data_IF_585115550705
#
_entry.id   IF_585115550705
#
_cell.length_a   1.000
_cell.length_b   1.000
_cell.length_c   1.000
_cell.angle_alpha   90.00
_cell.angle_beta   90.00
_cell.angle_gamma   90.00
#
_symmetry.space_group_name_H-M   'P 1'
#
loop_
_entity.id
_entity.type
_entity.pdbx_description
1 polymer ?
#
# COMPACT_ATOMS: atom_id res chain seq x y z
N UNK A 1 -23.32 -32.80 -6.93
CA UNK A 1 -24.14 -33.81 -7.50
C UNK A 1 -23.23 -34.29 -8.70
N UNK A 2 -22.15 -34.43 -8.84
CA UNK A 2 -21.55 -35.08 -10.19
C UNK A 2 -20.52 -36.05 -10.24
N UNK A 3 -20.41 -36.70 -8.60
CA UNK A 3 -19.32 -37.52 -8.27
C UNK A 3 -19.72 -39.22 -8.05
N UNK A 4 -20.92 -39.47 -8.59
CA UNK A 4 -21.17 -40.98 -7.81
C UNK A 4 -21.50 -41.86 -9.72
N UNK A 5 -21.21 -41.09 -10.59
CA UNK A 5 -21.49 -42.25 -11.92
C UNK A 5 -20.25 -42.49 -12.32
N UNK A 6 -19.08 -42.39 -11.73
CA UNK A 6 -17.81 -42.36 -12.19
C UNK A 6 -17.42 -44.08 -11.96
N UNK A 7 -17.90 -44.68 -10.95
CA UNK A 7 -17.49 -45.64 -9.93
C UNK A 7 -17.81 -47.39 -10.41
N UNK A 8 -19.31 -47.57 -11.87
CA UNK A 8 -19.73 -48.61 -12.03
C UNK A 8 -19.26 -49.04 -13.38
N UNK A 9 -17.84 -48.95 -13.86
CA UNK A 9 -17.77 -49.13 -15.13
C UNK A 9 -16.40 -50.56 -14.57
N UNK A 10 -15.82 -50.64 -13.63
CA UNK A 10 -14.71 -51.33 -13.06
C UNK A 10 -14.63 -52.72 -12.41
N UNK A 11 -15.55 -54.08 -13.28
CA UNK A 11 -15.72 -55.24 -12.93
C UNK A 11 -16.30 -55.93 -14.29
N UNK A 12 -15.62 -56.66 -15.12
CA UNK A 12 -15.67 -57.94 -15.98
C UNK A 12 -14.42 -58.82 -15.49
N UNK A 13 -15.04 -59.84 -15.61
CA UNK A 13 -14.18 -61.21 -15.57
C UNK A 13 -13.27 -61.01 -16.59
N UNK A 14 -12.08 -61.70 -16.77
CA UNK A 14 -10.97 -61.91 -17.91
C UNK A 14 -11.55 -63.32 -18.12
N UNK A 15 -12.37 -63.76 -19.36
CA UNK A 15 -12.42 -65.24 -19.53
C UNK A 15 -11.87 -65.51 -21.28
N UNK A 16 -10.73 -66.05 -21.28
CA UNK A 16 -10.01 -66.56 -22.40
C UNK A 16 -11.13 -66.84 -23.73
N UNK A 17 -10.21 -66.60 -24.86
CA UNK A 17 -11.33 -67.29 -26.34
C UNK A 17 -11.40 -66.74 -26.83
N UNK A 18 -12.04 -66.96 -28.39
CA UNK A 18 -12.59 -66.32 -29.64
C UNK A 18 -12.73 -65.33 -29.57
N UNK A 19 -11.79 -64.75 -30.55
CA UNK A 19 -12.29 -63.61 -31.84
C UNK A 19 -13.82 -63.50 -32.72
N UNK A 20 -14.28 -61.90 -32.65
CA UNK A 20 -15.70 -61.46 -32.59
C UNK A 20 -16.04 -61.18 -31.50
N UNK A 21 -16.51 -60.27 -31.08
CA UNK A 21 -17.79 -59.87 -30.38
C UNK A 21 -17.52 -58.08 -29.67
N UNK A 22 -16.63 -57.46 -30.20
CA UNK A 22 -16.04 -56.50 -29.96
C UNK A 22 -16.95 -54.84 -30.36
N UNK A 23 -17.91 -55.05 -31.46
CA UNK A 23 -18.09 -54.05 -32.24
C UNK A 23 -19.71 -53.29 -31.51
N UNK A 24 -20.49 -54.28 -30.74
CA UNK A 24 -21.77 -53.29 -30.32
C UNK A 24 -21.11 -52.35 -28.55
N UNK A 25 -20.43 -52.45 -27.69
CA UNK A 25 -20.04 -51.66 -26.63
C UNK A 25 -19.60 -50.48 -26.72
N UNK A 26 -18.69 -50.27 -28.69
CA UNK A 26 -17.80 -48.79 -28.98
C UNK A 26 -18.93 -48.35 -29.85
N UNK A 27 -19.93 -48.66 -29.79
CA UNK A 27 -21.29 -47.35 -30.66
C UNK A 27 -22.23 -46.56 -29.24
N UNK A 28 -21.79 -47.23 -28.07
CA UNK A 28 -23.23 -46.78 -27.19
C UNK A 28 -22.16 -45.92 -26.42
N UNK A 29 -20.89 -45.46 -25.93
CA UNK A 29 -19.91 -44.56 -25.15
C UNK A 29 -19.51 -43.75 -26.71
N UNK A 30 -19.88 -43.83 -27.93
CA UNK A 30 -19.39 -42.61 -28.52
C UNK A 30 -20.68 -42.01 -28.68
N UNK A 31 -22.08 -42.57 -28.70
CA UNK A 31 -23.27 -41.85 -28.59
C UNK A 31 -23.22 -40.57 -27.11
N UNK A 32 -22.49 -40.91 -26.25
CA UNK A 32 -22.77 -39.94 -24.95
C UNK A 32 -21.87 -39.14 -25.08
N UNK A 33 -20.71 -38.91 -25.73
CA UNK A 33 -19.75 -37.82 -25.50
C UNK A 33 -20.27 -36.53 -25.95
N UNK A 34 -21.06 -35.93 -26.85
CA UNK A 34 -21.16 -34.93 -27.42
C UNK A 34 -22.49 -34.11 -26.12
N UNK A 35 -23.18 -34.58 -25.17
CA UNK A 35 -23.75 -34.40 -24.11
C UNK A 35 -22.80 -33.11 -23.02
N UNK A 36 -21.42 -33.80 -22.51
CA UNK A 36 -20.50 -33.44 -21.89
C UNK A 36 -19.95 -31.56 -21.96
N UNK A 37 -19.56 -31.47 -23.43
CA UNK A 37 -19.48 -30.06 -23.84
C UNK A 37 -19.94 -28.78 -23.57
N UNK A 38 -21.63 -28.86 -23.19
CA UNK A 38 -22.42 -27.75 -23.26
C UNK A 38 -22.13 -26.75 -21.98
N UNK A 39 -20.99 -26.82 -20.96
CA UNK A 39 -21.07 -26.06 -20.06
C UNK A 39 -20.50 -25.04 -20.47
N UNK A 40 -20.79 -24.29 -21.40
CA UNK A 40 -20.64 -22.41 -21.56
C UNK A 40 -20.86 -21.77 -20.34
N UNK A 41 -19.99 -21.32 -19.39
CA UNK A 41 -20.10 -20.14 -18.34
C UNK A 41 -21.51 -19.06 -19.35
N UNK A 42 -22.99 -19.44 -18.59
CA UNK A 42 -23.56 -18.20 -19.09
C UNK A 42 -23.52 -17.35 -18.79
N UNK A 43 -22.52 -16.21 -19.52
CA UNK A 43 -23.07 -15.25 -18.96
C UNK A 43 -23.97 -14.28 -19.18
N UNK A 44 -24.91 -14.12 -18.06
CA UNK A 44 -26.17 -13.53 -17.82
C UNK A 44 -26.15 -12.11 -17.93
N UNK A 45 -26.85 -11.18 -19.39
CA UNK A 45 -26.82 -10.21 -19.85
C UNK A 45 -27.15 -9.20 -18.58
N UNK A 46 -26.47 -8.27 -17.47
CA UNK A 46 -26.71 -7.42 -17.27
C UNK A 46 -26.18 -7.66 -15.81
N UNK A 47 -25.35 -8.80 -15.63
CA UNK A 47 -23.67 -8.72 -14.17
C UNK A 47 -22.93 -7.71 -14.42
N UNK A 48 -22.48 -7.17 -13.63
CA UNK A 48 -21.54 -5.95 -13.73
C UNK A 48 -19.75 -6.74 -13.61
N UNK A 49 -19.22 -5.81 -14.62
CA UNK A 49 -17.76 -6.71 -14.56
C UNK A 49 -17.26 -6.08 -13.19
N UNK A 50 -16.19 -7.34 -12.92
CA UNK A 50 -15.28 -7.05 -11.85
C UNK A 50 -14.17 -6.23 -12.43
N UNK A 51 -13.56 -5.11 -11.56
CA UNK A 51 -12.06 -4.34 -11.79
C UNK A 51 -11.30 -4.80 -11.92
N UNK A 52 -10.38 -5.19 -12.70
CA UNK A 52 -9.69 -5.56 -12.81
C UNK A 52 -8.48 -4.41 -12.68
N UNK A 53 -7.47 -4.38 -11.74
CA UNK A 53 -6.41 -3.95 -11.53
C UNK A 53 -4.73 -4.37 -11.35
N UNK A 54 -4.10 -4.43 -12.15
CA UNK A 54 -2.84 -5.24 -12.64
C UNK A 54 -1.53 -4.16 -12.30
N UNK A 55 -0.91 -4.81 -11.78
CA UNK A 55 0.70 -3.45 -11.17
C UNK A 55 2.04 -4.64 -12.04
N UNK A 56 3.17 -3.52 -12.19
CA UNK A 56 4.25 -4.08 -12.68
C UNK A 56 5.29 -2.71 -12.41
N UNK A 57 6.10 -3.01 -11.72
CA UNK A 57 7.38 -2.46 -11.36
C UNK A 57 8.53 -2.85 -12.22
N UNK A 58 9.12 -1.81 -12.85
CA UNK A 58 10.13 -1.55 -13.35
C UNK A 58 11.57 -0.44 -12.65
N UNK A 59 12.77 -0.84 -13.19
CA UNK A 59 13.82 0.00 -13.01
C UNK A 59 13.57 0.91 -14.44
N UNK A 60 13.54 1.94 -13.75
CA UNK A 60 13.30 3.53 -14.92
C UNK A 60 14.66 3.71 -15.18
N UNK A 61 14.86 4.58 -16.47
CA UNK A 61 15.79 5.17 -17.17
C UNK A 61 16.74 6.09 -15.96
N UNK A 62 16.24 6.67 -15.71
CA UNK A 62 17.09 7.59 -14.60
C UNK A 62 17.34 6.20 -13.00
N UNK A 63 18.87 6.86 -13.07
CA UNK A 63 19.28 5.77 -11.25
C UNK A 63 18.39 6.51 -10.42
N UNK A 64 18.02 5.26 -9.76
CA UNK A 64 16.55 5.35 -8.34
C UNK A 64 15.22 6.22 -9.10
N UNK A 65 15.42 6.21 -10.38
CA UNK A 65 13.84 6.03 -10.74
C UNK A 65 13.50 4.24 -11.09
N UNK A 66 12.31 4.43 -10.74
CA UNK A 66 11.16 3.33 -11.53
C UNK A 66 9.93 3.82 -11.94
N UNK A 67 9.63 2.78 -12.93
CA UNK A 67 8.65 3.11 -13.43
C UNK A 67 7.40 1.84 -13.38
N UNK A 68 6.26 2.31 -12.03
CA UNK A 68 5.29 1.66 -12.17
C UNK A 68 4.18 1.55 -12.97
N UNK A 69 3.93 0.62 -14.09
CA UNK A 69 2.59 0.11 -14.89
C UNK A 69 1.43 -0.46 -14.22
N UNK A 70 0.45 -0.33 -15.16
CA UNK A 70 -0.79 -1.54 -15.50
C UNK A 70 -1.35 -1.31 -16.47
N UNK A 71 -2.37 -2.59 -16.32
CA UNK A 71 -3.59 -2.52 -16.84
C UNK A 71 -5.05 -2.67 -16.02
N UNK A 72 -5.72 -1.75 -16.61
CA UNK A 72 -7.52 -1.91 -15.94
C UNK A 72 -8.37 -1.90 -16.82
N UNK A 73 -9.78 -2.50 -16.64
CA UNK A 73 -10.90 -2.28 -17.31
C UNK A 73 -11.69 -0.74 -16.64
N UNK A 74 -11.23 -0.29 -15.78
CA UNK A 74 -11.81 0.88 -15.16
C UNK A 74 -12.01 2.45 -16.66
N UNK A 75 -12.79 2.84 -16.29
CA UNK A 75 -13.21 4.27 -17.47
C UNK A 75 -11.38 5.12 -17.92
N UNK A 76 -11.27 5.32 -18.63
CA UNK A 76 -10.57 6.57 -18.78
C UNK A 76 -10.50 7.93 -18.19
N UNK A 77 -9.70 8.54 -17.96
CA UNK A 77 -9.59 9.60 -16.53
C UNK A 77 -9.96 8.97 -15.11
N UNK A 78 -9.74 7.83 -14.56
CA UNK A 78 -10.08 7.37 -13.70
C UNK A 78 -8.83 7.56 -12.76
N UNK A 79 -8.69 8.52 -11.60
CA UNK A 79 -7.03 8.62 -11.18
C UNK A 79 -6.68 7.11 -10.38
N UNK A 80 -5.39 7.36 -10.48
CA UNK A 80 -4.52 6.37 -9.61
C UNK A 80 -3.65 7.23 -9.02
N UNK A 81 -3.42 6.58 -7.92
CA UNK A 81 -2.35 6.98 -7.06
C UNK A 81 -1.45 5.61 -6.43
N UNK A 82 0.02 6.27 -6.78
CA UNK A 82 0.80 5.10 -6.23
C UNK A 82 2.15 5.70 -5.46
N UNK A 83 2.23 4.93 -4.48
CA UNK A 83 3.13 5.03 -3.26
C UNK A 83 4.14 3.98 -3.60
N UNK A 84 5.65 4.27 -2.99
CA UNK A 84 6.16 3.11 -2.81
C UNK A 84 6.74 3.03 -1.57
N UNK A 85 6.66 2.29 -0.37
CA UNK A 85 6.73 1.97 1.05
C UNK A 85 7.59 1.14 1.80
N UNK A 86 8.42 1.66 2.44
CA UNK A 86 9.59 1.02 3.10
C UNK A 86 9.36 0.68 4.35
N UNK A 87 9.45 -0.41 4.96
CA UNK A 87 9.02 -0.66 6.50
C UNK A 87 10.36 -0.71 7.04
N UNK A 88 10.36 -0.34 8.64
CA UNK A 88 11.54 -0.52 9.64
C UNK A 88 11.13 -1.34 10.27
N UNK A 89 12.22 -1.88 11.24
CA UNK A 89 12.01 -2.57 12.30
C UNK A 89 13.02 -1.56 13.58
N UNK A 90 12.50 -1.67 14.29
CA UNK A 90 13.12 -1.03 15.91
C UNK A 90 14.32 -2.18 16.19
N UNK A 91 15.34 -1.48 16.46
CA UNK A 91 16.76 -2.45 16.53
C UNK A 91 17.09 -2.67 18.09
N UNK A 92 16.21 -2.30 19.28
CA UNK A 92 16.91 -1.82 20.52
C UNK A 92 15.23 -1.73 21.18
N UNK A 93 14.84 -2.16 22.16
CA UNK A 93 14.00 -1.83 23.52
C UNK A 93 13.66 -0.65 23.23
N UNK A 94 14.95 0.35 23.85
CA UNK A 94 14.69 1.51 24.28
C UNK A 94 14.29 2.41 22.70
N UNK A 95 14.32 1.60 21.72
CA UNK A 95 14.02 2.54 20.36
C UNK A 95 12.22 2.47 20.32
N UNK A 96 11.57 1.31 20.84
CA UNK A 96 10.29 0.72 21.36
C UNK A 96 9.77 1.83 22.19
N UNK A 97 10.64 1.94 22.66
CA UNK A 97 9.54 2.84 24.27
C UNK A 97 9.04 4.58 23.16
N UNK A 98 10.60 5.34 22.38
CA UNK A 98 10.25 6.19 21.81
C UNK A 98 8.79 6.12 20.82
N UNK A 99 8.63 4.99 20.36
CA UNK A 99 7.46 4.64 19.51
C UNK A 99 6.59 4.22 19.98
N UNK A 100 6.13 3.79 21.26
CA UNK A 100 4.83 3.28 21.81
C UNK A 100 4.55 4.96 22.72
N UNK A 101 3.98 5.32 22.07
CA UNK A 101 2.56 6.28 22.06
C UNK A 101 1.27 5.91 21.49
N UNK A 102 0.58 4.86 22.84
CA UNK A 102 -0.79 4.58 22.78
C UNK A 102 -0.86 3.15 22.09
N UNK A 103 -1.07 2.18 23.07
CA UNK A 103 -1.88 0.91 22.95
C UNK A 103 -2.12 -0.05 21.79
N UNK A 104 -0.55 -0.29 21.07
CA UNK A 104 -0.92 -1.95 20.65
C UNK A 104 0.29 -2.21 20.49
N UNK A 105 1.03 -3.35 20.11
CA UNK A 105 2.67 -4.17 20.43
C UNK A 105 3.41 -3.35 19.11
N UNK A 106 4.47 -3.29 19.19
CA UNK A 106 5.03 -2.42 18.03
C UNK A 106 5.06 -3.25 16.52
N UNK A 107 4.24 -2.50 15.82
CA UNK A 107 4.09 -2.76 14.71
C UNK A 107 4.96 -2.08 13.76
N UNK A 108 5.90 -2.21 12.68
CA UNK A 108 6.33 -1.99 11.82
C UNK A 108 6.56 -0.27 11.66
N UNK A 109 7.22 0.64 12.09
CA UNK A 109 6.63 2.19 11.04
C UNK A 109 7.77 1.63 10.03
N UNK A 110 7.09 3.15 9.01
CA UNK A 110 7.53 2.93 7.73
C UNK A 110 8.11 4.05 7.11
N UNK A 111 8.42 4.29 6.02
CA UNK A 111 8.10 5.58 5.14
C UNK A 111 7.65 5.57 3.77
N UNK A 112 7.12 6.39 3.78
CA UNK A 112 6.93 7.08 2.28
C UNK A 112 7.82 7.33 1.42
N UNK A 113 8.49 6.42 0.45
CA UNK A 113 9.74 6.54 -0.02
C UNK A 113 9.45 7.84 -1.23
N UNK A 114 8.62 7.78 -2.33
CA UNK A 114 7.93 8.64 -2.69
C UNK A 114 6.41 8.31 -3.29
N UNK A 115 5.60 9.00 -4.01
CA UNK A 115 4.51 8.94 -4.61
C UNK A 115 4.01 9.68 -5.62
N UNK A 116 3.38 9.14 -6.37
CA UNK A 116 2.82 9.75 -7.74
C UNK A 116 1.45 9.82 -7.96
N UNK A 117 0.22 10.53 -8.66
CA UNK A 117 -0.71 10.59 -9.17
C UNK A 117 -0.25 10.37 -10.46
N UNK A 118 -1.99 9.45 -11.52
CA UNK A 118 -1.58 9.33 -13.04
C UNK A 118 -3.19 9.10 -12.99
N UNK A 119 -3.70 8.83 -14.52
CA UNK A 119 -4.66 8.63 -14.89
C UNK A 119 -4.47 7.17 -15.70
N UNK A 120 -5.85 6.29 -15.80
CA UNK A 120 -6.02 5.61 -16.94
C UNK A 120 -6.32 6.31 -18.28
N UNK A 121 -5.81 5.89 -18.67
CA UNK A 121 -5.84 6.14 -20.32
C UNK A 121 -5.83 4.62 -21.41
N UNK A 122 -7.07 4.51 -21.71
CA UNK A 122 -6.94 3.45 -23.14
C UNK A 122 -6.33 1.92 -22.25
N UNK A 123 -7.29 2.11 -21.11
CA UNK A 123 -7.36 0.92 -20.23
C UNK A 123 -5.46 -0.03 -19.44
N UNK A 124 -4.75 1.49 -19.35
CA UNK A 124 -3.42 1.04 -19.48
C UNK A 124 -3.04 2.60 -18.17
N UNK A 125 -2.24 2.72 -17.41
CA UNK A 125 -1.99 3.58 -16.27
C UNK A 125 0.04 3.44 -16.39
N UNK A 126 0.73 4.63 -15.99
CA UNK A 126 1.78 4.32 -16.09
C UNK A 126 1.95 5.86 -14.93
N UNK A 127 2.96 5.48 -13.80
CA UNK A 127 3.43 6.74 -12.92
C UNK A 127 5.22 6.09 -12.46
N UNK A 128 5.89 7.24 -12.54
CA UNK A 128 7.21 7.46 -12.72
C UNK A 128 7.38 7.77 -10.68
N UNK A 129 8.22 6.93 -10.02
CA UNK A 129 9.08 7.15 -8.54
C UNK A 129 10.28 7.28 -8.40
N UNK A 130 10.94 8.59 -7.83
CA UNK A 130 12.05 8.81 -7.51
C UNK A 130 11.87 8.46 -5.81
N UNK A 131 13.13 7.30 -6.00
CA UNK A 131 12.96 6.71 -4.17
C UNK A 131 14.10 7.37 -3.60
N UNK A 132 14.87 7.93 -4.54
CA UNK A 132 16.33 8.47 -3.71
C UNK A 132 16.20 9.92 -4.38
N UNK A 133 16.96 11.33 -3.45
CA UNK A 133 17.37 12.43 -3.66
C UNK A 133 18.81 12.17 -3.69
N UNK A 134 19.16 13.33 -4.62
CA UNK A 134 20.79 13.48 -4.61
C UNK A 134 21.03 14.35 -3.36
N UNK A 135 22.01 13.77 -2.32
CA UNK A 135 22.70 14.50 -1.25
C UNK A 135 23.83 15.18 -1.99
N UNK A 136 24.75 16.17 -0.73
CA UNK A 136 25.42 17.10 -1.29
C UNK A 136 26.74 16.60 -1.32
N UNK A 137 26.71 15.30 -1.17
CA UNK A 137 28.38 14.49 -1.78
C UNK A 137 27.93 13.82 -3.08
N UNK A 138 26.37 13.86 -3.98
CA UNK A 138 26.08 13.77 -4.84
C UNK A 138 25.46 12.28 -5.47
N UNK A 139 25.78 11.32 -3.95
CA UNK A 139 25.22 9.97 -4.04
C UNK A 139 23.22 10.28 -3.97
N UNK A 140 23.13 9.17 -3.98
CA UNK A 140 21.47 9.09 -3.91
C UNK A 140 21.57 8.48 -2.52
N UNK A 141 20.17 9.34 -1.50
CA UNK A 141 20.09 9.26 -0.33
C UNK A 141 18.56 9.07 -0.31
N UNK A 142 17.64 8.04 0.45
CA UNK A 142 16.70 7.85 1.28
C UNK A 142 16.28 8.81 1.68
N UNK A 143 15.33 9.14 1.99
CA UNK A 143 14.58 10.53 3.18
C UNK A 143 15.18 10.59 4.39
N UNK A 144 14.12 9.11 5.28
CA UNK A 144 14.54 8.84 5.97
C UNK A 144 16.41 9.04 6.73
N UNK A 145 16.96 8.41 5.74
CA UNK A 145 18.59 8.33 6.33
C UNK A 145 18.90 9.67 6.66
N UNK A 146 18.73 11.29 5.62
CA UNK A 146 18.51 12.20 6.00
C UNK A 146 18.21 12.72 7.64
N UNK A 147 16.83 12.48 7.53
CA UNK A 147 16.04 12.53 8.87
C UNK A 147 16.96 11.79 10.16
N UNK A 148 17.19 10.60 9.92
CA UNK A 148 17.58 10.14 11.30
C UNK A 148 18.20 10.17 12.27
N UNK A 149 19.66 11.13 11.69
CA UNK A 149 20.30 11.53 12.73
C UNK A 149 19.49 12.77 13.48
N UNK A 150 18.59 13.34 12.87
CA UNK A 150 17.65 14.76 13.52
C UNK A 150 16.74 13.75 14.42
N UNK A 151 16.29 12.88 14.32
CA UNK A 151 15.30 12.26 14.95
C UNK A 151 15.81 11.20 15.96
N UNK A 152 17.03 11.08 15.75
CA UNK A 152 17.87 10.36 17.09
C UNK A 152 17.37 8.87 17.55
N UNK A 153 16.63 8.51 15.95
CA UNK A 153 16.14 7.18 15.79
C UNK A 153 17.07 5.86 15.79
N UNK A 154 17.24 4.78 16.09
CA UNK A 154 17.95 3.53 15.49
C UNK A 154 17.41 2.68 15.11
N UNK A 155 16.82 2.97 13.61
CA UNK A 155 15.75 2.08 12.68
C UNK A 155 16.49 1.27 11.72
N UNK A 156 16.18 0.18 11.65
CA UNK A 156 17.10 -1.37 10.18
C UNK A 156 15.69 -1.18 9.70
N UNK A 157 16.15 -0.78 8.23
CA UNK A 157 15.30 -0.88 7.41
C UNK A 157 15.03 -2.15 6.31
N UNK A 158 13.69 -2.66 6.18
CA UNK A 158 13.82 -3.61 5.49
C UNK A 158 14.09 -3.46 4.12
N UNK A 159 14.85 -5.06 3.43
CA UNK A 159 15.75 -5.16 2.51
C UNK A 159 14.72 -4.94 1.24
N UNK A 160 13.26 -4.36 1.44
CA UNK A 160 12.17 -4.18 0.42
C UNK A 160 11.88 -3.55 0.40
N UNK A 161 10.73 -3.40 -1.12
CA UNK A 161 10.06 -1.59 -0.96
C UNK A 161 8.69 -2.47 -1.37
N UNK A 162 7.49 -2.09 -0.67
CA UNK A 162 6.43 -2.44 -1.28
C UNK A 162 5.75 -1.38 -2.07
N UNK A 163 5.46 -1.63 -3.35
CA UNK A 163 4.75 -0.65 -4.17
C UNK A 163 3.25 -0.42 -4.06
N UNK A 164 2.24 0.22 -3.81
CA UNK A 164 1.12 0.14 -3.51
C UNK A 164 0.72 1.18 -4.61
N UNK A 165 -0.38 0.39 -5.00
CA UNK A 165 -1.73 1.50 -6.17
C UNK A 165 -2.70 1.47 -5.23
N UNK A 166 -3.22 2.71 -5.13
CA UNK A 166 -4.92 2.41 -4.52
C UNK A 166 -6.00 3.82 -5.85
N UNK A 167 -7.16 3.29 -5.79
CA UNK A 167 -7.36 4.68 -6.76
C UNK A 167 -8.20 5.43 -6.28
N UNK A 168 -8.47 5.98 -5.20
CA UNK A 168 -8.37 7.14 -4.38
C UNK A 168 -7.74 7.26 -4.07
N UNK A 169 -7.25 8.76 -2.89
CA UNK A 169 -6.62 9.02 -1.79
C UNK A 169 -7.71 9.40 -1.10
N UNK A 170 -7.79 8.57 0.19
CA UNK A 170 -8.82 9.15 1.21
C UNK A 170 -10.65 9.75 0.78
N UNK A 171 -11.49 8.63 1.69
CA UNK A 171 -12.48 9.09 1.54
C UNK A 171 -13.66 9.03 0.40
N UNK A 172 -12.93 8.66 -0.63
CA UNK A 172 -13.89 8.68 -2.02
C UNK A 172 -14.28 7.02 -2.82
N UNK A 173 -13.64 6.34 -2.28
CA UNK A 173 -14.56 4.82 -2.89
C UNK A 173 -15.78 4.95 -2.68
N UNK A 174 -16.67 5.19 -1.96
CA UNK A 174 -18.18 5.05 -2.13
C UNK A 174 -19.11 5.81 -3.43
N UNK A 175 -18.54 7.01 -3.59
CA UNK A 175 -18.61 7.64 -4.59
C UNK A 175 -18.59 7.35 -6.26
N UNK A 176 -16.91 6.56 -6.11
CA UNK A 176 -16.39 6.01 -6.99
C UNK A 176 -17.02 4.49 -7.34
N UNK A 177 -17.54 3.66 -5.90
CA UNK A 177 -18.14 2.69 -6.70
C UNK A 177 -19.76 2.60 -7.06
N UNK A 178 -20.41 3.95 -6.13
CA UNK A 178 -21.77 4.35 -7.34
C UNK A 178 -21.44 4.74 -8.98
N UNK A 179 -20.04 5.44 -8.92
CA UNK A 179 -20.35 5.67 -10.48
C UNK A 179 -20.19 4.37 -11.43
N UNK A 180 -18.87 4.09 -11.05
CA UNK A 180 -18.50 2.14 -11.51
C UNK A 180 -19.52 1.21 -11.63
N UNK A 181 -20.69 1.49 -10.41
CA UNK A 181 -21.64 0.74 -10.77
C UNK A 181 -22.75 1.64 -11.78
N UNK A 182 -22.84 2.61 -12.10
CA UNK A 182 -23.66 2.89 -13.29
C UNK A 182 -23.24 2.72 -14.66
N UNK A 183 -21.95 2.25 -14.65
CA UNK A 183 -21.42 2.23 -15.81
C UNK A 183 -20.84 1.17 -16.12
N UNK A 184 -21.53 -0.18 -15.11
CA UNK A 184 -21.83 -1.92 -14.55
C UNK A 184 -20.20 -2.38 -14.58
N UNK A 185 -19.61 -1.91 -13.61
CA UNK A 185 -18.28 -2.30 -12.78
C UNK A 185 -18.61 -2.66 -11.51
N UNK A 186 -18.18 -3.48 -10.91
CA UNK A 186 -17.82 -3.63 -9.29
C UNK A 186 -16.72 -3.76 -9.07
N UNK A 187 -16.19 -3.00 -7.59
CA UNK A 187 -14.99 -3.94 -7.26
C UNK A 187 -14.63 -5.08 -6.98
N UNK A 188 -13.86 -5.58 -6.85
CA UNK A 188 -13.64 -7.60 -6.57
C UNK A 188 -13.04 -6.78 -4.85
N UNK A 189 -14.07 -7.82 -3.82
CA UNK A 189 -13.40 -7.58 -2.43
C UNK A 189 -12.02 -7.84 -2.30
N UNK A 190 -11.54 -9.11 -3.29
CA UNK A 190 -9.88 -8.73 -2.61
C UNK A 190 -8.86 -7.49 -2.55
N UNK A 191 -9.49 -6.37 -3.69
CA UNK A 191 -8.84 -5.10 -3.51
C UNK A 191 -8.92 -4.42 -2.70
N UNK A 192 -10.39 -4.15 -2.01
CA UNK A 192 -10.95 -3.60 -0.95
C UNK A 192 -10.27 -3.92 0.62
N UNK A 193 -9.95 -2.41 0.91
CA UNK A 193 -9.24 -1.99 2.40
C UNK A 193 -10.13 -1.33 3.59
N UNK A 194 -9.78 -1.42 4.47
CA UNK A 194 -10.86 -0.49 5.41
C UNK A 194 -9.56 -0.33 6.59
N UNK A 195 -9.61 1.18 6.73
CA UNK A 195 -8.73 1.75 7.38
C UNK A 195 -9.48 1.32 9.58
N UNK A 196 -8.41 1.89 10.63
CA UNK A 196 -9.15 1.84 11.33
C UNK A 196 -10.04 2.87 12.00
N UNK A 197 -10.42 3.63 11.49
CA UNK A 197 -11.20 4.34 11.22
C UNK A 197 -12.35 4.00 10.80
N UNK A 198 -12.65 2.82 9.62
CA UNK A 198 -13.41 2.22 9.17
C UNK A 198 -13.76 2.86 7.44
N UNK A 199 -12.73 3.36 6.75
CA UNK A 199 -13.08 4.40 5.95
C UNK A 199 -12.42 3.36 4.70
N UNK A 200 -13.38 3.22 3.80
CA UNK A 200 -12.86 1.58 2.82
C UNK A 200 -11.77 2.84 1.46
N UNK A 201 -10.54 1.67 0.76
CA UNK A 201 -9.87 2.46 -0.07
C UNK A 201 -9.85 0.87 -0.79
N UNK A 202 -9.61 0.73 -2.50
CA UNK A 202 -9.45 -0.02 -2.72
C UNK A 202 -7.73 0.10 -3.72
N UNK A 203 -7.07 -1.54 -3.20
CA UNK A 203 -5.46 -1.28 -3.33
C UNK A 203 -5.15 -2.15 -3.98
N UNK A 204 -4.12 -2.50 -4.83
CA UNK A 204 -2.81 -3.87 -5.47
C UNK A 204 -1.43 -3.30 -5.00
N UNK A 205 -1.42 -4.10 -4.36
CA UNK A 205 0.49 -4.05 -3.97
C UNK A 205 1.22 -5.13 -4.75
N UNK A 206 2.67 -4.76 -5.22
CA UNK A 206 3.53 -5.31 -5.09
C UNK A 206 4.82 -5.41 -4.46
N UNK A 207 5.40 -6.13 -3.88
CA UNK A 207 6.79 -5.88 -2.89
C UNK A 207 7.64 -6.33 -3.95
N UNK A 208 9.40 -5.92 -3.92
CA UNK A 208 10.27 -5.78 -4.70
C UNK A 208 11.64 -6.09 -3.42
N UNK A 209 12.82 -7.04 -4.01
CA UNK A 209 14.28 -6.65 -3.39
C UNK A 209 14.57 -5.56 -3.50
N UNK A 210 14.76 -4.97 -2.89
CA UNK A 210 15.64 -3.06 -3.01
C UNK A 210 16.34 -3.17 -1.39
N UNK A 211 17.80 -2.94 -1.73
CA UNK A 211 18.96 -2.69 -0.42
C UNK A 211 18.63 -1.23 -0.39
N UNK A 212 18.34 -0.59 0.91
CA UNK A 212 18.64 0.78 0.73
C UNK A 212 19.88 1.28 0.72
N UNK A 213 20.18 2.15 -0.15
CA UNK A 213 21.59 2.71 -0.41
C UNK A 213 22.06 3.03 0.90
N UNK A 214 23.67 3.03 0.72
CA UNK A 214 24.68 3.80 1.07
C UNK A 214 24.42 3.42 2.93
N UNK A 215 24.16 2.05 2.96
CA UNK A 215 23.72 1.57 4.66
C UNK A 215 25.02 1.79 5.42
N UNK A 216 25.09 2.02 6.55
CA UNK A 216 26.20 2.38 7.59
C UNK A 216 26.61 3.28 6.98
N UNK A 217 26.56 4.06 5.82
CA UNK A 217 27.27 5.93 5.74
C UNK A 217 26.11 6.69 6.61
N UNK A 218 27.10 7.84 6.94
CA UNK A 218 26.51 8.88 7.74
C UNK A 218 26.17 9.62 6.57
N UNK A 219 24.79 9.89 6.54
CA UNK A 219 24.20 11.18 5.70
C UNK A 219 24.57 12.22 5.50
N UNK A 220 24.55 12.62 4.63
CA UNK A 220 24.93 14.42 4.36
C UNK A 220 23.77 15.08 5.11
N UNK A 221 24.33 16.22 5.37
CA UNK A 221 23.29 17.04 5.65
C UNK A 221 22.36 17.54 4.31
N UNK A 222 20.97 17.08 4.43
CA UNK A 222 19.89 17.43 3.35
C UNK A 222 20.51 18.92 2.48
N UNK A 223 20.05 19.16 1.55
CA UNK A 223 20.51 19.95 0.88
C UNK A 223 19.53 20.96 1.34
N UNK A 224 19.22 21.88 2.50
CA UNK A 224 18.22 23.17 2.39
C UNK A 224 16.78 23.04 1.51
N UNK A 225 15.68 22.98 1.29
CA UNK A 225 15.29 23.30 -0.32
C UNK A 225 15.70 24.89 0.14
N UNK A 226 15.84 25.41 -1.50
CA UNK A 226 15.76 26.31 -1.61
C UNK A 226 14.25 27.37 -1.56
N UNK A 227 14.61 28.00 -0.33
CA UNK A 227 13.19 28.45 0.24
C UNK A 227 13.39 29.86 -0.80
N UNK A 228 12.51 29.64 -2.19
CA UNK A 228 12.08 30.48 -3.54
C UNK A 228 12.37 32.16 -2.93
N UNK A 229 13.60 32.55 -2.34
CA UNK A 229 13.64 34.17 -2.25
C UNK A 229 12.51 34.48 -0.47
N UNK A 230 12.42 33.39 0.11
CA UNK A 230 12.07 33.97 1.26
C UNK A 230 13.10 33.83 2.70
N UNK A 231 14.35 33.98 2.62
CA UNK A 231 15.37 34.18 3.65
C UNK A 231 15.51 33.46 4.74
N UNK A 232 16.68 33.82 5.64
CA UNK A 232 16.77 33.11 6.79
C UNK A 232 15.60 33.48 7.76
N UNK A 233 14.19 32.96 8.01
CA UNK A 233 13.17 33.40 9.20
C UNK A 233 13.71 32.32 10.52
N UNK A 234 14.71 31.80 10.79
CA UNK A 234 15.85 31.35 11.65
C UNK A 234 16.37 31.77 12.23
N UNK A 235 16.92 33.13 11.60
CA UNK A 235 17.26 34.31 12.74
C UNK A 235 15.78 34.62 13.39
N UNK A 236 15.51 34.41 14.53
CA UNK A 236 14.87 34.86 15.61
C UNK A 236 15.63 36.13 16.14
N UNK A 237 15.28 37.48 15.42
CA UNK A 237 15.73 38.90 15.34
C UNK A 237 15.28 38.78 16.97
N UNK A 238 16.78 38.77 17.80
CA UNK A 238 16.78 39.23 19.53
C UNK A 238 15.55 39.82 19.89
N UNK A 239 14.47 39.49 20.62
CA UNK A 239 12.96 40.04 20.86
C UNK A 239 13.45 41.41 21.81
N UNK A 240 13.00 42.74 21.11
CA UNK A 240 13.41 43.98 22.02
C UNK A 240 13.32 43.51 23.01
N UNK A 241 14.49 44.34 24.23
CA UNK A 241 14.30 44.16 25.13
C UNK A 241 13.09 44.78 25.71
N UNK A 242 11.83 44.30 26.74
CA UNK A 242 11.09 44.83 26.68
C UNK A 242 10.87 45.91 28.20
N UNK A 243 10.68 46.70 27.82
CA UNK A 243 11.03 47.92 28.45
C UNK A 243 10.05 47.66 30.35
N UNK A 244 9.19 47.17 29.97
CA UNK A 244 8.58 47.16 31.49
C UNK A 244 8.89 45.55 31.99
N UNK A 245 9.30 45.83 33.43
CA UNK A 245 9.98 45.20 34.38
C UNK A 245 8.75 44.28 34.93
N UNK A 246 8.20 43.17 34.57
CA UNK A 246 6.68 42.44 35.04
C UNK A 246 7.11 41.87 36.17
N UNK A 247 6.33 42.79 37.12
CA UNK A 247 6.78 42.30 38.79
C UNK A 247 6.20 40.69 38.67
N UNK A 248 7.30 39.56 38.46
CA UNK A 248 7.20 38.12 39.08
C UNK A 248 6.78 38.30 41.13
N UNK A 249 5.53 38.01 41.21
CA UNK A 249 5.76 37.92 42.78
C UNK A 249 6.57 36.72 43.13
N UNK A 250 6.88 37.22 44.15
CA UNK A 250 8.25 36.22 44.76
C UNK A 250 7.41 34.69 45.44
N UNK A 251 5.98 34.55 45.44
CA UNK A 251 5.32 33.25 45.70
C UNK A 251 4.59 32.62 44.48
N UNK A 252 4.57 31.87 44.30
CA UNK A 252 3.65 31.20 42.90
C UNK A 252 2.14 31.35 42.95
N UNK A 253 1.46 32.41 42.53
CA UNK A 253 0.16 32.62 42.52
C UNK A 253 -0.44 31.01 41.89
N UNK A 254 -1.28 30.53 42.90
CA UNK A 254 -1.70 29.74 42.30
C UNK A 254 -3.36 29.77 42.03
N UNK A 255 -4.03 29.49 40.89
CA UNK A 255 -5.47 29.55 40.90
C UNK A 255 -6.13 28.19 41.27
N UNK A 256 -5.69 27.75 42.39
CA UNK A 256 -6.12 26.15 42.83
C UNK A 256 -7.35 26.87 43.86
N UNK A 257 -8.25 26.23 43.90
CA UNK A 257 -9.35 26.79 45.31
C UNK A 257 -8.32 26.44 46.27
N UNK A 258 -8.76 27.17 47.74
CA UNK A 258 -8.21 27.00 49.11
C UNK A 258 -7.96 25.61 49.85
N UNK A 259 -7.54 25.42 50.26
CA UNK A 259 -6.94 23.87 50.76
C UNK A 259 -8.21 24.19 52.22
N UNK A 260 -8.35 23.06 53.11
CA UNK A 260 -9.15 23.62 54.01
C UNK A 260 -8.47 23.55 55.37
N UNK A 261 -6.96 23.57 55.39
CA UNK A 261 -6.28 23.93 56.67
C UNK A 261 -6.16 25.22 56.43
N UNK A 262 -6.46 26.23 54.93
CA UNK A 262 -6.21 27.51 54.92
C UNK A 262 -7.71 28.37 55.09
N UNK A 263 -8.62 28.04 54.88
CA UNK A 263 -9.99 28.02 54.79
C UNK A 263 -10.16 28.53 56.63
N UNK A 264 -9.06 27.84 57.71
CA UNK A 264 -9.53 28.16 59.20
C UNK A 264 -8.54 29.39 59.90
N UNK A 265 -7.81 29.94 58.93
CA UNK A 265 -7.12 30.79 59.32
C UNK A 265 -7.30 32.16 59.44
#
# INVERSE_FOLDING_TARGET
MCDRLLQLCLRLPAQNSAKWRWLPCLLVITSLLPLTIGCRTLTLPGQPQEVSLQMAVESGSKRSGYTVSGTTNLPDNTPITVAAIRYFYPTSSSDLASLQSTVDPPSSTFEVLDYASTTVAEGKWQAELMLQQPGTDGKGWEEWQMQQPKLGLTLKPAETVSFVTMLTAEDQLTPLEQQLAEEGFRLPRGIVRTTAEGQRYAEVSQTIALTAPNLGQPAPAALEPENYGWGDRYVLVKEPQNPTRLERPDQPQTNAPPTSLEFLR
#
